data_IF_747764643207
#
_entry.id   IF_747764643207
#
_cell.length_a   1.000
_cell.length_b   1.000
_cell.length_c   1.000
_cell.angle_alpha   90.00
_cell.angle_beta   90.00
_cell.angle_gamma   90.00
#
_symmetry.space_group_name_H-M   'P 1'
#
loop_
_entity.id
_entity.type
_entity.pdbx_description
1 polymer ?
#
# COMPACT_ATOMS: atom_id res chain seq x y z
N UNK A 1 11.05 -20.91 19.56
CA UNK A 1 12.34 -20.94 18.54
C UNK A 1 11.60 -21.46 16.84
N UNK A 2 11.53 -20.41 16.37
CA UNK A 2 10.58 -20.88 14.46
C UNK A 2 11.88 -20.93 13.87
N UNK A 3 12.05 -22.04 12.71
CA UNK A 3 13.15 -22.28 11.94
C UNK A 3 12.57 -22.59 10.46
N UNK A 4 12.54 -21.51 9.65
CA UNK A 4 12.91 -21.61 8.41
C UNK A 4 13.69 -22.51 7.12
N UNK A 5 13.21 -23.62 7.20
CA UNK A 5 13.68 -24.26 6.41
C UNK A 5 13.40 -24.26 4.75
N UNK A 6 14.02 -24.53 3.75
CA UNK A 6 13.42 -24.23 2.10
C UNK A 6 13.15 -25.57 2.03
N UNK A 7 11.61 -25.24 1.03
CA UNK A 7 10.70 -26.47 0.90
C UNK A 7 11.02 -26.16 -0.58
N UNK A 8 11.75 -27.70 -1.05
CA UNK A 8 11.80 -27.76 -2.95
C UNK A 8 10.06 -27.62 -3.63
N UNK A 9 9.61 -28.04 -3.07
CA UNK A 9 7.79 -28.75 -3.57
C UNK A 9 6.91 -27.54 -2.93
N UNK A 10 6.98 -26.39 -2.37
CA UNK A 10 6.36 -25.71 -1.92
C UNK A 10 5.72 -25.01 -2.69
N UNK A 11 6.63 -24.66 -3.99
CA UNK A 11 5.41 -23.65 -4.89
C UNK A 11 4.57 -24.61 -5.57
N UNK A 12 4.67 -25.58 -6.04
CA UNK A 12 3.78 -27.16 -6.23
C UNK A 12 3.28 -27.73 -5.97
N UNK A 13 3.03 -27.49 -4.58
CA UNK A 13 1.97 -27.88 -3.59
C UNK A 13 1.12 -26.66 -3.37
N UNK A 14 1.21 -25.39 -3.50
CA UNK A 14 0.34 -24.31 -3.15
C UNK A 14 -0.19 -24.02 -4.67
N UNK A 15 0.12 -24.35 -6.11
CA UNK A 15 -0.14 -24.72 -7.05
C UNK A 15 -1.00 -25.95 -7.35
N UNK A 16 -1.03 -26.95 -6.76
CA UNK A 16 -2.18 -28.07 -6.48
C UNK A 16 -2.98 -27.17 -5.82
N UNK A 17 -2.60 -26.89 -4.75
CA UNK A 17 -3.82 -26.40 -3.65
C UNK A 17 -4.83 -25.23 -4.26
N UNK A 18 -4.26 -23.95 -5.18
CA UNK A 18 -4.86 -23.42 -5.63
C UNK A 18 -6.07 -23.40 -7.02
N UNK A 19 -5.01 -24.49 -7.56
CA UNK A 19 -6.07 -25.13 -8.27
C UNK A 19 -7.32 -26.17 -8.01
N UNK A 20 -7.39 -26.68 -7.42
CA UNK A 20 -7.95 -27.67 -6.80
C UNK A 20 -9.14 -26.48 -6.26
N UNK A 21 -8.68 -25.29 -5.96
CA UNK A 21 -9.81 -24.48 -5.29
C UNK A 21 -10.44 -23.92 -6.37
N UNK A 22 -9.75 -23.35 -7.42
CA UNK A 22 -10.43 -23.29 -9.17
C UNK A 22 -11.42 -23.68 -9.09
N UNK A 23 -10.92 -25.25 -9.26
CA UNK A 23 -11.91 -26.67 -9.36
C UNK A 23 -13.02 -26.37 -8.68
N UNK A 24 -13.18 -26.35 -7.31
CA UNK A 24 -14.14 -26.51 -6.75
C UNK A 24 -14.81 -25.23 -7.20
N UNK A 25 -14.54 -24.18 -7.42
CA UNK A 25 -15.13 -22.70 -7.58
C UNK A 25 -16.32 -23.01 -9.09
N UNK A 26 -15.15 -23.64 -10.00
CA UNK A 26 -15.99 -23.26 -11.51
C UNK A 26 -16.79 -24.35 -11.59
N UNK A 27 -17.08 -25.55 -10.73
CA UNK A 27 -18.53 -26.12 -10.78
C UNK A 27 -19.87 -25.79 -10.23
N UNK A 28 -18.87 -24.58 -9.02
CA UNK A 28 -20.41 -24.12 -8.55
C UNK A 28 -20.44 -22.83 -9.19
N UNK A 29 -20.19 -22.20 -10.29
CA UNK A 29 -20.54 -21.22 -10.95
C UNK A 29 -22.05 -21.07 -11.69
N UNK A 30 -22.90 -20.39 -11.73
CA UNK A 30 -24.07 -19.87 -12.57
C UNK A 30 -23.69 -19.40 -13.70
N UNK A 31 -24.30 -20.12 -14.85
CA UNK A 31 -24.55 -19.64 -15.96
C UNK A 31 -24.13 -17.78 -15.92
N UNK A 32 -25.02 -17.16 -14.69
CA UNK A 32 -25.21 -16.06 -15.67
C UNK A 32 -22.93 -15.37 -14.86
N UNK A 33 -22.86 -16.05 -13.64
CA UNK A 33 -21.49 -15.71 -13.18
C UNK A 33 -20.15 -16.24 -14.38
N UNK A 34 -20.54 -16.78 -14.75
CA UNK A 34 -19.35 -17.57 -16.24
C UNK A 34 -19.82 -16.42 -17.34
N UNK A 35 -21.04 -15.79 -17.42
CA UNK A 35 -20.88 -14.89 -18.66
C UNK A 35 -20.55 -13.38 -18.55
N UNK A 36 -20.56 -13.17 -17.09
CA UNK A 36 -19.99 -12.10 -16.19
C UNK A 36 -18.51 -11.98 -16.43
N UNK A 37 -18.10 -13.32 -16.16
CA UNK A 37 -16.40 -13.73 -15.90
C UNK A 37 -15.84 -13.13 -17.02
N UNK A 38 -16.69 -14.12 -17.95
CA UNK A 38 -16.32 -13.62 -19.67
C UNK A 38 -16.31 -12.31 -20.36
N UNK A 39 -17.60 -11.73 -19.97
CA UNK A 39 -17.10 -10.54 -20.36
C UNK A 39 -16.29 -9.34 -19.51
N UNK A 40 -16.24 -9.31 -18.18
CA UNK A 40 -14.86 -8.62 -17.94
C UNK A 40 -13.48 -9.00 -18.72
N UNK A 41 -13.18 -10.56 -18.97
CA UNK A 41 -12.09 -10.77 -19.39
C UNK A 41 -12.17 -10.20 -21.01
N UNK A 42 -12.65 -9.87 -21.46
CA UNK A 42 -13.17 -9.35 -22.94
C UNK A 42 -12.67 -8.14 -23.30
N UNK A 43 -13.58 -7.78 -21.88
CA UNK A 43 -13.07 -5.83 -22.01
C UNK A 43 -11.68 -5.65 -21.10
N UNK A 44 -11.37 -6.11 -20.08
CA UNK A 44 -9.72 -6.56 -20.31
C UNK A 44 -8.66 -6.50 -20.76
N UNK A 45 -8.92 -7.40 -21.86
CA UNK A 45 -8.35 -7.70 -23.08
C UNK A 45 -8.15 -6.77 -24.41
N UNK A 46 -9.48 -6.09 -24.62
CA UNK A 46 -9.74 -4.79 -25.16
C UNK A 46 -9.16 -3.95 -24.48
N UNK A 47 -9.04 -3.41 -22.96
CA UNK A 47 -8.19 -2.15 -22.85
C UNK A 47 -6.76 -2.38 -22.77
N UNK A 48 -6.51 -3.32 -23.22
CA UNK A 48 -4.92 -3.31 -22.84
C UNK A 48 -4.20 -3.27 -23.92
N UNK A 49 -5.18 -4.49 -25.29
CA UNK A 49 -4.62 -3.83 -26.61
C UNK A 49 -5.29 -2.36 -27.25
N UNK A 50 -5.70 -1.87 -26.53
CA UNK A 50 -5.53 -0.24 -26.83
C UNK A 50 -4.52 0.76 -26.45
N UNK A 51 -3.91 0.91 -27.71
CA UNK A 51 -2.94 2.33 -28.05
C UNK A 51 -3.31 4.12 -27.70
N UNK A 52 -3.01 4.47 -26.34
CA UNK A 52 -3.57 5.69 -25.78
C UNK A 52 -2.75 6.37 -27.14
N UNK A 53 -2.98 7.73 -27.28
CA UNK A 53 -2.57 8.49 -28.07
C UNK A 53 -1.46 9.27 -27.11
N UNK A 54 -0.20 9.13 -27.49
CA UNK A 54 0.68 9.94 -26.85
C UNK A 54 0.80 11.64 -26.28
N UNK A 55 -0.04 12.37 -27.26
CA UNK A 55 -0.02 13.79 -27.87
C UNK A 55 -0.86 13.99 -26.83
N UNK A 56 -1.40 13.19 -25.85
CA UNK A 56 -2.51 12.95 -24.81
C UNK A 56 -1.65 13.86 -23.25
N UNK A 57 -0.64 13.25 -23.72
CA UNK A 57 0.47 13.53 -22.31
C UNK A 57 0.35 14.94 -22.47
N UNK A 58 0.89 16.13 -21.13
CA UNK A 58 1.06 17.38 -21.20
C UNK A 58 2.53 17.18 -21.24
N UNK A 59 3.05 18.21 -22.11
CA UNK A 59 4.53 18.57 -22.58
C UNK A 59 4.88 19.68 -21.65
N UNK A 60 5.81 19.27 -20.54
CA UNK A 60 6.67 20.24 -19.69
C UNK A 60 7.35 20.43 -20.39
N UNK A 61 7.36 21.88 -20.03
CA UNK A 61 8.36 22.99 -20.78
C UNK A 61 9.56 23.62 -19.69
N UNK A 62 10.45 24.27 -20.05
CA UNK A 62 11.01 25.41 -18.82
C UNK A 62 10.39 26.60 -18.14
N UNK A 63 9.39 26.57 -19.03
CA UNK A 63 8.32 27.74 -18.83
C UNK A 63 7.21 27.58 -17.75
N UNK A 64 7.21 25.99 -17.83
CA UNK A 64 6.06 25.28 -16.71
C UNK A 64 7.01 24.99 -15.26
N UNK A 65 7.99 25.40 -15.14
CA UNK A 65 9.14 25.50 -13.71
C UNK A 65 8.77 26.23 -13.21
N UNK A 66 8.38 26.52 -11.84
CA UNK A 66 8.02 27.20 -10.84
C UNK A 66 9.54 28.08 -10.04
N UNK A 67 9.34 29.53 -10.67
CA UNK A 67 10.39 30.28 -9.65
C UNK A 67 10.91 30.21 -8.27
N UNK A 68 9.86 29.86 -7.76
CA UNK A 68 10.26 29.08 -6.27
C UNK A 68 9.23 28.47 -6.08
N UNK A 69 9.62 27.83 -4.60
CA UNK A 69 9.31 26.69 -4.53
C UNK A 69 7.71 26.82 -3.20
N UNK A 70 6.69 26.62 -3.58
CA UNK A 70 5.73 26.83 -2.74
C UNK A 70 5.20 25.40 -1.63
N UNK A 71 5.70 25.80 -0.63
CA UNK A 71 5.07 25.00 0.34
C UNK A 71 3.50 24.91 0.69
N UNK A 72 3.38 23.44 0.45
CA UNK A 72 1.54 23.29 0.93
C UNK A 72 1.38 24.13 2.92
N UNK A 73 0.26 24.49 2.86
CA UNK A 73 -0.30 25.28 4.50
C UNK A 73 -0.74 23.71 4.99
N UNK A 74 -0.35 23.84 6.05
CA UNK A 74 -1.46 22.65 6.65
C UNK A 74 -2.45 23.76 7.94
N UNK A 75 -3.38 22.62 7.83
CA UNK A 75 -4.20 22.81 8.72
C UNK A 75 -4.26 22.20 10.13
N UNK A 76 -4.05 22.36 10.90
CA UNK A 76 -3.97 21.69 12.34
C UNK A 76 -5.68 21.50 13.05
N UNK A 77 -5.82 20.60 13.48
CA UNK A 77 -6.96 20.27 14.54
C UNK A 77 -6.59 20.23 15.72
N UNK A 78 -7.54 21.19 16.46
CA UNK A 78 -7.42 20.87 17.95
C UNK A 78 -7.98 19.49 18.94
N UNK A 79 -6.63 18.41 18.90
CA UNK A 79 -6.98 17.46 19.35
C UNK A 79 -5.85 17.10 20.54
N UNK A 80 -5.94 15.92 20.74
CA UNK A 80 -4.98 15.60 22.10
C UNK A 80 -3.71 15.56 21.07
N UNK A 81 -3.94 14.62 19.66
CA UNK A 81 -2.75 13.86 18.90
C UNK A 81 -2.27 15.50 17.88
N UNK A 82 -1.25 15.28 17.26
CA UNK A 82 -0.62 16.42 16.43
C UNK A 82 -1.57 16.20 15.08
N UNK A 83 -2.49 16.18 14.19
CA UNK A 83 -2.57 15.96 12.90
C UNK A 83 -2.96 17.67 12.35
N UNK A 84 -2.16 17.01 11.08
CA UNK A 84 -2.21 17.60 10.07
C UNK A 84 -2.87 17.56 9.21
N UNK A 85 -3.73 18.33 8.09
CA UNK A 85 -4.30 18.08 6.95
C UNK A 85 -4.05 19.17 5.93
N UNK A 86 -3.50 18.65 4.58
CA UNK A 86 -2.75 19.34 3.83
C UNK A 86 -3.92 19.15 2.54
N UNK A 87 -4.83 20.76 1.95
CA UNK A 87 -5.61 20.41 0.91
C UNK A 87 -4.49 20.88 0.08
N UNK A 88 -4.28 19.70 -1.08
CA UNK A 88 -3.67 20.22 -2.32
C UNK A 88 -3.83 18.85 -3.67
N UNK A 89 -3.39 19.66 -4.33
CA UNK A 89 -4.28 18.89 -5.55
C UNK A 89 -3.62 18.00 -5.46
N UNK A 90 -4.31 16.53 -5.66
CA UNK A 90 -3.86 15.24 -5.53
C UNK A 90 -4.68 13.99 -6.62
N UNK A 91 -5.70 15.03 -7.23
CA UNK A 91 -5.80 14.21 -8.32
C UNK A 91 -7.13 12.95 -7.71
N UNK A 92 -7.70 13.37 -6.51
CA UNK A 92 -8.86 12.52 -6.08
C UNK A 92 -7.99 11.36 -4.99
N UNK A 93 -7.01 11.65 -4.97
CA UNK A 93 -6.01 10.46 -4.32
C UNK A 93 -5.85 11.06 -2.53
N UNK A 94 -6.50 10.33 -1.47
CA UNK A 94 -6.21 11.02 -0.22
C UNK A 94 -5.07 9.97 0.00
N UNK A 95 -3.44 10.64 0.48
CA UNK A 95 -2.49 10.49 1.27
C UNK A 95 -3.22 10.46 2.65
N UNK A 96 -2.32 9.21 3.25
CA UNK A 96 -1.95 9.25 5.09
C UNK A 96 -0.92 8.85 5.33
N UNK A 97 -0.21 9.17 6.40
CA UNK A 97 0.58 9.28 7.60
C UNK A 97 0.35 9.62 8.83
N UNK A 98 1.22 7.88 9.27
CA UNK A 98 0.67 8.49 10.86
C UNK A 98 1.93 8.22 11.31
N UNK A 99 2.42 8.81 12.40
CA UNK A 99 4.16 8.42 12.84
C UNK A 99 3.90 8.46 14.89
N UNK A 100 4.47 7.27 14.76
CA UNK A 100 4.64 6.73 16.39
C UNK A 100 5.69 6.73 16.81
N UNK A 101 5.77 8.28 18.22
CA UNK A 101 6.91 8.02 18.64
C UNK A 101 7.57 6.59 18.85
N UNK A 102 8.89 6.22 18.95
CA UNK A 102 9.48 4.89 19.92
C UNK A 102 10.41 5.12 20.47
N UNK A 103 10.94 4.61 21.34
CA UNK A 103 12.22 4.63 21.99
C UNK A 103 13.29 4.84 21.13
N UNK A 104 14.62 4.61 21.41
CA UNK A 104 15.79 4.17 20.23
C UNK A 104 15.93 2.41 20.29
N UNK A 105 15.91 2.08 19.14
CA UNK A 105 16.56 0.47 18.79
C UNK A 105 18.17 0.45 19.39
N UNK A 106 18.19 -0.74 20.32
CA UNK A 106 19.42 -1.33 21.00
C UNK A 106 19.89 -1.63 19.12
N UNK A 107 21.27 -1.99 19.42
CA UNK A 107 21.85 -2.55 18.04
C UNK A 107 21.47 -3.64 17.45
N UNK A 108 20.53 -4.64 18.61
CA UNK A 108 20.62 -5.88 18.20
C UNK A 108 18.86 -5.38 17.49
N UNK A 109 18.21 -4.38 17.88
CA UNK A 109 16.57 -4.66 17.44
C UNK A 109 17.16 -3.98 16.19
N UNK A 110 17.98 -3.07 15.91
CA UNK A 110 18.20 -2.18 15.01
C UNK A 110 18.32 -3.11 13.61
N UNK A 111 19.24 -4.35 13.82
CA UNK A 111 19.41 -5.28 12.91
C UNK A 111 17.90 -6.25 12.22
N UNK A 112 17.31 -6.02 13.18
CA UNK A 112 15.58 -7.02 12.66
C UNK A 112 14.74 -5.78 12.04
N UNK A 113 15.02 -4.34 12.42
CA UNK A 113 14.35 -3.45 12.14
C UNK A 113 13.42 -3.25 10.89
N UNK A 114 14.24 -3.52 9.47
CA UNK A 114 14.12 -3.63 8.35
C UNK A 114 13.17 -4.96 7.84
N UNK A 115 13.61 -5.85 8.53
CA UNK A 115 12.75 -6.98 8.36
C UNK A 115 11.20 -7.08 9.72
N UNK A 116 11.22 -6.06 10.35
CA UNK A 116 10.23 -5.85 11.13
C UNK A 116 9.44 -5.27 9.95
N UNK A 117 9.56 -3.77 9.59
CA UNK A 117 8.87 -3.10 9.00
C UNK A 117 8.16 -3.26 7.50
N UNK A 118 9.41 -4.85 7.23
CA UNK A 118 8.57 -5.48 6.18
C UNK A 118 7.24 -6.17 5.92
N UNK A 119 7.26 -6.85 7.04
CA UNK A 119 6.41 -7.82 7.55
C UNK A 119 5.25 -7.26 7.99
N UNK A 120 5.30 -5.82 8.63
CA UNK A 120 3.94 -5.26 9.36
C UNK A 120 3.19 -5.17 8.60
N UNK A 121 2.98 -4.87 7.64
CA UNK A 121 1.71 -5.08 6.59
C UNK A 121 1.45 -6.05 5.75
N UNK A 122 2.16 -7.08 5.82
CA UNK A 122 2.23 -8.52 5.02
C UNK A 122 1.27 -9.80 5.89
N UNK A 123 1.63 -8.86 7.46
CA UNK A 123 0.97 -10.46 8.00
C UNK A 123 -0.57 -10.86 8.26
N UNK A 124 -0.98 -11.46 8.95
CA UNK A 124 -2.24 -11.84 9.55
C UNK A 124 -2.73 -10.98 10.82
N UNK A 125 -3.90 -10.60 10.89
CA UNK A 125 -4.42 -9.33 12.05
C UNK A 125 -5.65 -10.72 12.65
N UNK A 126 -5.89 -10.69 13.85
CA UNK A 126 -6.16 -11.30 14.63
C UNK A 126 -6.65 -12.88 13.56
N UNK A 127 -7.87 -13.07 13.78
CA UNK A 127 -8.51 -14.36 12.63
C UNK A 127 -8.29 -14.25 11.25
N UNK A 128 -7.92 -13.56 10.97
CA UNK A 128 -7.49 -13.14 9.73
C UNK A 128 -6.44 -13.25 8.62
N UNK A 129 -6.06 -14.60 7.76
CA UNK A 129 -5.17 -14.86 7.56
C UNK A 129 -4.13 -13.71 6.63
N UNK A 130 -2.96 -13.60 6.42
CA UNK A 130 -2.46 -12.61 5.53
C UNK A 130 -3.03 -12.87 4.25
N UNK A 131 -3.67 -13.58 3.70
CA UNK A 131 -4.23 -13.84 2.17
C UNK A 131 -5.51 -12.78 2.57
N UNK A 132 -5.92 -12.67 3.59
CA UNK A 132 -7.19 -12.25 3.55
C UNK A 132 -6.88 -10.56 4.09
N UNK A 133 -6.41 -10.60 4.75
CA UNK A 133 -6.03 -9.27 5.45
C UNK A 133 -5.41 -8.38 4.06
N UNK A 134 -4.30 -8.91 2.78
CA UNK A 134 -3.91 -8.60 1.23
C UNK A 134 -5.38 -8.12 0.25
N UNK A 135 -6.33 -8.67 0.57
CA UNK A 135 -7.54 -8.49 -0.03
C UNK A 135 -8.32 -7.51 0.20
N UNK A 136 -8.27 -7.08 1.57
CA UNK A 136 -9.20 -6.46 2.51
C UNK A 136 -8.44 -5.01 2.03
N UNK A 137 -7.43 -4.95 2.26
CA UNK A 137 -6.33 -3.68 1.66
C UNK A 137 -6.48 -3.59 0.17
N UNK A 138 -6.08 -4.29 -0.43
CA UNK A 138 -6.23 -3.73 -2.06
C UNK A 138 -7.46 -3.45 -2.42
N UNK A 139 -8.62 -4.08 -1.43
CA UNK A 139 -9.90 -3.29 -1.85
C UNK A 139 -10.13 -1.87 -1.70
N UNK A 140 -9.71 -1.36 -0.24
CA UNK A 140 -9.72 -0.30 -0.32
C UNK A 140 -8.24 0.88 0.06
N UNK A 141 -7.25 0.28 -0.41
CA UNK A 141 -5.94 1.06 -0.60
C UNK A 141 -5.37 0.67 -1.75
N UNK A 142 -4.32 2.02 -1.67
CA UNK A 142 -3.27 1.99 -2.87
C UNK A 142 -2.36 0.89 -2.53
N UNK A 143 -2.29 0.75 -1.37
CA UNK A 143 -0.97 0.05 -1.01
C UNK A 143 -1.00 0.61 0.90
N UNK A 144 -0.43 0.21 1.76
CA UNK A 144 -0.14 0.17 3.31
C UNK A 144 2.00 0.02 3.22
N UNK A 145 2.54 1.12 4.13
CA UNK A 145 3.76 0.72 4.31
C UNK A 145 4.20 1.18 5.40
N UNK A 146 5.37 0.46 5.91
CA UNK A 146 5.44 0.78 7.48
C UNK A 146 7.21 1.17 6.98
N UNK A 147 7.32 1.71 8.19
CA UNK A 147 9.06 2.28 7.92
C UNK A 147 9.74 2.74 9.61
N UNK A 148 10.96 2.92 9.37
CA UNK A 148 11.34 3.82 10.61
C UNK A 148 11.56 5.40 9.92
N UNK A 149 11.35 6.26 10.74
CA UNK A 149 12.12 7.78 10.34
C UNK A 149 12.48 8.55 11.42
N UNK A 150 13.30 9.46 11.63
CA UNK A 150 13.74 10.66 12.36
C UNK A 150 12.24 11.56 12.30
N UNK A 151 12.09 11.86 13.56
CA UNK A 151 11.50 12.79 14.09
C UNK A 151 12.02 13.68 14.52
N UNK A 152 12.34 15.18 13.61
CA UNK A 152 13.52 16.16 14.15
C UNK A 152 12.70 16.91 15.05
N UNK A 153 13.19 17.10 16.58
CA UNK A 153 12.78 18.21 17.42
C UNK A 153 12.29 19.81 16.65
N UNK A 154 11.69 20.63 17.69
CA UNK A 154 11.11 22.04 17.29
C UNK A 154 12.55 22.82 16.49
N UNK A 155 13.34 22.39 17.00
CA UNK A 155 14.76 23.13 16.91
C UNK A 155 15.78 22.51 15.90
N UNK A 156 15.46 21.43 15.27
CA UNK A 156 16.03 20.81 14.47
C UNK A 156 17.30 19.87 14.94
N UNK A 157 17.97 20.56 15.92
CA UNK A 157 18.95 20.13 16.59
C UNK A 157 19.27 18.49 17.49
N UNK A 158 17.91 18.06 17.66
CA UNK A 158 17.99 16.41 17.91
C UNK A 158 17.00 15.87 16.76
N UNK A 159 16.99 14.27 16.81
CA UNK A 159 16.32 13.77 16.36
C UNK A 159 15.64 12.24 17.45
N UNK A 160 14.62 12.04 17.53
CA UNK A 160 13.46 10.71 17.39
C UNK A 160 13.25 9.91 16.88
N UNK A 161 13.47 8.72 16.76
CA UNK A 161 12.35 7.46 16.30
C UNK A 161 11.70 7.77 16.70
N UNK A 162 11.01 7.21 14.89
CA UNK A 162 9.46 6.61 14.99
C UNK A 162 9.15 5.97 14.24
N UNK A 163 8.40 5.21 14.47
CA UNK A 163 7.41 4.22 13.29
C UNK A 163 6.76 5.01 12.66
N UNK A 164 6.75 4.70 10.85
CA UNK A 164 5.99 5.80 10.09
C UNK A 164 4.97 5.13 9.31
N UNK A 165 3.82 5.30 9.32
CA UNK A 165 2.99 4.34 8.87
C UNK A 165 2.44 5.03 7.81
N UNK A 166 2.47 4.94 6.22
CA UNK A 166 1.29 5.44 4.50
C UNK A 166 0.67 4.56 4.45
N UNK A 167 0.00 5.12 3.96
CA UNK A 167 -1.14 4.68 2.95
C UNK A 167 -1.49 5.10 1.97
N UNK A 168 -2.53 5.42 0.69
CA UNK A 168 -3.29 6.08 -0.07
C UNK A 168 -4.69 5.13 -0.56
N UNK A 169 -5.31 6.26 -0.46
CA UNK A 169 -6.83 5.67 -1.37
C UNK A 169 -7.42 6.40 -2.15
N UNK A 170 -8.17 6.20 -2.83
CA UNK A 170 -9.06 7.22 -3.77
C UNK A 170 -10.25 7.74 -2.83
N UNK A 171 -10.66 8.89 -2.89
CA UNK A 171 -11.52 10.16 -2.43
C UNK A 171 -13.04 9.13 -2.27
N UNK A 172 -13.28 8.52 -3.28
CA UNK A 172 -14.52 7.67 -2.82
C UNK A 172 -14.78 6.21 -2.41
N UNK A 173 -13.34 5.41 -1.57
CA UNK A 173 -12.86 4.29 -1.49
C UNK A 173 -13.65 4.70 0.14
#
# INVERSE_FOLDING_TARGET
>A
NYCLAPDIEFNLKKEIQIQAKIDQKSKNLSVDDKERIIKLTKNLKARQEKSDNPEILPKVTKADIPKSREYAKSQSFKNDNKNFYYNVGTNGITYHSIILPCDPLTKEEFKIASLFTNTLTDVGIGDKSYEDVQKMQSAVTGGISASFTLIPDDNQSTHSLGLKITSKSLEDN
#
